data_IF_188564990343
#
_entry.id   IF_188564990343
#
_cell.length_a   1.000
_cell.length_b   1.000
_cell.length_c   1.000
_cell.angle_alpha   90.00
_cell.angle_beta   90.00
_cell.angle_gamma   90.00
#
_symmetry.space_group_name_H-M   'P 1'
#
loop_
_entity.id
_entity.type
_entity.pdbx_description
1 polymer ?
#
# COMPACT_ATOMS: atom_id res chain seq x y z
N UNK A 1 -25.63 -49.60 -11.98
CA UNK A 1 -24.22 -48.90 -11.80
C UNK A 1 -24.64 -47.35 -11.67
N UNK A 2 -24.61 -46.82 -10.43
CA UNK A 2 -24.80 -45.57 -10.36
C UNK A 2 -24.05 -44.77 -9.75
N UNK A 3 -23.28 -44.08 -10.27
CA UNK A 3 -22.30 -43.06 -10.18
C UNK A 3 -23.40 -41.94 -9.42
N UNK A 4 -22.81 -41.89 -7.61
CA UNK A 4 -23.03 -40.71 -7.17
C UNK A 4 -22.03 -39.52 -7.35
N UNK A 5 -22.42 -38.39 -7.61
CA UNK A 5 -21.25 -37.25 -7.86
C UNK A 5 -21.02 -36.48 -6.01
N UNK A 6 -20.01 -37.46 -5.70
CA UNK A 6 -19.48 -36.65 -4.23
C UNK A 6 -19.15 -35.29 -4.53
N UNK A 7 -20.36 -34.53 -3.36
CA UNK A 7 -20.44 -33.40 -3.04
C UNK A 7 -19.18 -32.45 -2.53
N UNK A 8 -18.02 -31.86 -3.47
CA UNK A 8 -17.62 -30.54 -2.73
C UNK A 8 -17.90 -29.94 -2.39
N UNK A 9 -17.54 -30.64 -0.99
CA UNK A 9 -17.79 -29.83 0.60
C UNK A 9 -16.78 -28.82 0.83
N UNK A 10 -16.94 -27.34 0.19
CA UNK A 10 -16.84 -26.35 1.05
C UNK A 10 -15.03 -26.07 1.83
N UNK A 11 -14.34 -26.20 1.38
CA UNK A 11 -12.75 -25.88 1.57
C UNK A 11 -13.00 -24.57 1.83
N UNK A 12 -13.82 -23.62 1.45
CA UNK A 12 -13.43 -21.65 1.13
C UNK A 12 -13.77 -21.91 2.97
N UNK A 13 -14.38 -21.91 3.57
CA UNK A 13 -15.06 -21.22 4.93
C UNK A 13 -13.52 -21.67 5.80
N UNK A 14 -13.27 -22.83 5.94
CA UNK A 14 -12.06 -23.32 6.73
C UNK A 14 -10.99 -21.84 6.31
N UNK A 15 -10.30 -21.71 5.34
CA UNK A 15 -9.72 -21.17 4.52
C UNK A 15 -9.90 -19.83 5.04
N UNK A 16 -10.46 -19.32 5.06
CA UNK A 16 -11.12 -17.61 5.25
C UNK A 16 -10.73 -17.81 7.25
N UNK A 17 -11.64 -18.31 7.57
CA UNK A 17 -11.57 -18.68 9.13
C UNK A 17 -9.77 -18.42 9.65
N UNK A 18 -9.03 -19.74 9.44
CA UNK A 18 -7.95 -19.66 9.52
C UNK A 18 -7.26 -18.21 9.16
N UNK A 19 -7.47 -17.43 7.87
CA UNK A 19 -6.61 -16.49 7.63
C UNK A 19 -6.75 -15.88 8.46
N UNK A 20 -8.33 -15.26 8.93
CA UNK A 20 -8.92 -14.01 9.82
C UNK A 20 -7.93 -14.48 11.43
N UNK A 21 -7.94 -15.40 12.04
CA UNK A 21 -7.16 -16.37 12.85
C UNK A 21 -5.50 -15.74 12.42
N UNK A 22 -5.03 -15.74 11.96
CA UNK A 22 -3.91 -15.57 11.55
C UNK A 22 -3.17 -13.72 11.94
N UNK A 23 -4.55 -13.06 10.60
CA UNK A 23 -4.70 -11.89 10.93
C UNK A 23 -4.47 -11.02 12.20
N UNK A 24 -5.68 -11.44 13.10
CA UNK A 24 -5.94 -11.13 14.37
C UNK A 24 -4.29 -11.53 15.07
N UNK A 25 -3.95 -12.96 15.07
CA UNK A 25 -2.73 -12.67 15.88
C UNK A 25 -1.81 -11.92 15.42
N UNK A 26 -1.54 -11.11 14.34
CA UNK A 26 -0.39 -10.45 13.51
C UNK A 26 -0.66 -9.12 14.66
N UNK A 27 -1.89 -8.69 14.67
CA UNK A 27 -2.64 -7.12 15.38
C UNK A 27 -2.13 -7.30 16.43
N UNK A 28 -2.61 -8.80 17.38
CA UNK A 28 -2.24 -8.85 19.03
C UNK A 28 -0.51 -8.55 18.87
N UNK A 29 0.37 -9.54 18.15
CA UNK A 29 1.73 -9.14 18.58
C UNK A 29 1.76 -7.78 17.98
N UNK A 30 1.62 -7.21 16.87
CA UNK A 30 1.90 -6.01 16.92
C UNK A 30 1.61 -4.26 17.65
N UNK A 31 0.17 -5.30 18.51
CA UNK A 31 0.19 -4.20 20.10
C UNK A 31 1.12 -3.99 20.67
N UNK A 32 1.67 -5.65 21.26
CA UNK A 32 2.70 -5.52 22.27
C UNK A 32 4.00 -4.79 21.47
N UNK A 33 4.30 -5.16 19.95
CA UNK A 33 5.50 -4.40 19.64
C UNK A 33 5.19 -2.72 19.95
N UNK A 34 3.83 -2.34 19.34
CA UNK A 34 3.89 -0.94 19.63
C UNK A 34 4.33 -0.08 20.82
N UNK A 35 4.10 -1.41 21.88
CA UNK A 35 4.30 -0.76 23.69
C UNK A 35 5.90 -0.55 23.17
N UNK A 36 6.58 -1.33 22.54
CA UNK A 36 8.44 -0.60 23.10
C UNK A 36 8.55 0.17 21.94
N UNK A 37 7.65 0.88 20.36
CA UNK A 37 7.72 1.96 20.01
C UNK A 37 7.24 3.43 21.21
N UNK A 38 6.44 3.27 21.33
CA UNK A 38 5.55 4.34 22.15
C UNK A 38 6.91 4.53 23.81
N UNK A 39 7.48 3.29 24.26
CA UNK A 39 8.37 3.25 25.01
C UNK A 39 9.85 4.15 24.62
N UNK A 40 10.14 4.63 23.16
CA UNK A 40 11.23 4.88 22.50
C UNK A 40 12.38 3.85 22.71
N UNK A 41 11.63 2.62 22.76
CA UNK A 41 12.93 0.99 22.63
C UNK A 41 12.66 0.23 21.58
N UNK A 42 13.63 -0.07 20.99
CA UNK A 42 14.34 -0.76 20.18
C UNK A 42 13.15 -2.28 19.96
N UNK A 43 13.10 -2.52 19.11
CA UNK A 43 12.24 -3.86 18.76
C UNK A 43 13.45 -4.67 18.50
N UNK A 44 13.78 -5.68 19.14
CA UNK A 44 14.80 -7.07 18.71
C UNK A 44 14.10 -7.94 18.28
N UNK A 45 15.23 -8.86 18.17
CA UNK A 45 14.71 -10.52 17.13
C UNK A 45 14.17 -11.04 18.80
N UNK A 46 14.38 -11.16 20.28
CA UNK A 46 14.15 -11.55 20.75
C UNK A 46 12.33 -10.65 21.46
N UNK A 47 12.65 -9.52 21.58
CA UNK A 47 10.75 -9.39 21.65
C UNK A 47 9.91 -9.46 20.50
N UNK A 48 10.53 -9.29 19.19
CA UNK A 48 9.76 -9.91 18.05
C UNK A 48 9.03 -11.56 18.85
N UNK A 49 9.91 -11.99 19.19
CA UNK A 49 9.24 -13.99 19.51
C UNK A 49 8.71 -14.05 20.34
N UNK A 50 8.74 -13.16 21.78
CA UNK A 50 7.90 -12.96 22.66
C UNK A 50 6.60 -12.51 22.28
N UNK A 51 6.40 -11.26 21.42
CA UNK A 51 5.10 -11.00 20.98
C UNK A 51 4.25 -11.69 20.47
N UNK A 52 5.15 -12.29 19.50
CA UNK A 52 5.04 -13.39 18.29
C UNK A 52 4.39 -14.67 19.15
N UNK A 53 5.07 -15.06 19.94
CA UNK A 53 4.84 -16.69 20.74
C UNK A 53 3.76 -16.06 21.75
N UNK A 54 3.49 -14.97 21.94
CA UNK A 54 2.07 -14.58 22.66
C UNK A 54 0.88 -14.73 21.71
N UNK A 55 0.88 -14.14 20.48
CA UNK A 55 -0.06 -13.76 19.88
C UNK A 55 -0.54 -15.16 18.98
N UNK A 56 0.38 -16.22 18.93
CA UNK A 56 0.17 -17.51 18.21
C UNK A 56 -0.21 -18.57 19.14
N UNK A 57 0.42 -18.69 20.82
CA UNK A 57 0.31 -19.76 21.22
C UNK A 57 1.77 -20.98 21.77
N UNK A 58 2.57 -20.17 20.34
CA UNK A 58 3.70 -21.20 19.68
C UNK A 58 4.42 -20.45 19.32
N UNK A 59 6.00 -21.14 19.43
CA UNK A 59 7.48 -20.93 18.45
C UNK A 59 7.41 -20.62 16.93
N UNK A 60 8.30 -20.08 16.52
CA UNK A 60 8.86 -20.73 15.08
C UNK A 60 9.00 -21.85 15.10
N UNK A 61 9.85 -22.15 16.11
CA UNK A 61 10.61 -23.39 15.72
C UNK A 61 9.17 -24.97 15.85
N UNK A 62 8.00 -24.37 16.00
CA UNK A 62 7.04 -25.49 15.99
C UNK A 62 6.30 -25.17 14.33
N UNK A 63 6.56 -23.91 13.67
CA UNK A 63 5.81 -23.49 12.97
C UNK A 63 4.63 -23.08 12.76
N UNK A 64 4.19 -22.81 13.99
CA UNK A 64 3.16 -21.60 14.32
C UNK A 64 3.15 -20.43 13.19
N UNK A 65 4.18 -20.19 13.16
CA UNK A 65 4.61 -18.50 12.66
C UNK A 65 5.89 -18.35 12.02
N UNK A 66 5.99 -17.97 10.61
CA UNK A 66 7.58 -17.50 10.15
C UNK A 66 7.82 -15.98 10.24
N UNK A 67 9.36 -15.77 9.91
CA UNK A 67 9.85 -14.31 10.05
C UNK A 67 9.25 -13.55 9.06
N UNK A 68 8.88 -13.94 7.98
CA UNK A 68 8.14 -13.07 7.08
C UNK A 68 6.31 -12.39 7.86
N UNK A 69 5.75 -13.09 8.51
CA UNK A 69 4.98 -12.87 9.57
C UNK A 69 5.18 -12.15 10.15
N UNK A 70 5.97 -12.60 11.39
CA UNK A 70 6.72 -11.16 12.12
C UNK A 70 7.38 -10.03 11.88
N UNK A 71 7.77 -10.43 10.03
CA UNK A 71 8.04 -8.63 10.13
C UNK A 71 6.50 -8.00 9.50
N UNK A 72 5.53 -8.42 9.04
CA UNK A 72 4.43 -8.02 8.93
C UNK A 72 3.59 -7.26 10.23
N UNK A 73 3.89 -7.82 11.22
CA UNK A 73 3.83 -7.82 12.82
C UNK A 73 4.55 -6.49 13.25
N UNK A 74 5.38 -6.29 12.56
CA UNK A 74 6.21 -4.95 13.11
C UNK A 74 5.92 -3.96 12.22
N UNK A 75 5.48 -3.85 11.35
CA UNK A 75 4.76 -3.02 9.85
C UNK A 75 3.32 -2.47 10.61
N UNK A 76 3.16 -3.78 10.95
CA UNK A 76 1.70 -3.31 11.87
C UNK A 76 1.70 -2.46 12.94
N UNK A 77 2.78 -2.68 13.68
CA UNK A 77 3.13 -1.61 15.34
C UNK A 77 3.85 -0.53 14.39
N UNK A 78 4.20 -0.47 13.63
CA UNK A 78 4.66 1.07 12.91
C UNK A 78 3.40 2.12 12.67
N UNK A 79 2.64 1.13 11.61
CA UNK A 79 1.09 1.76 11.47
C UNK A 79 0.40 1.89 12.78
N UNK A 80 -0.14 1.40 13.60
CA UNK A 80 -0.72 1.47 14.92
C UNK A 80 0.08 2.73 15.80
N UNK A 81 1.41 2.39 15.67
CA UNK A 81 2.13 4.18 16.47
C UNK A 81 1.88 5.44 15.08
N UNK A 82 1.67 5.49 13.84
CA UNK A 82 1.20 6.13 13.36
C UNK A 82 -0.42 6.62 13.51
N UNK A 83 -0.96 5.82 13.63
CA UNK A 83 -2.35 6.39 13.93
C UNK A 83 -2.50 6.62 14.97
N UNK A 84 -1.64 6.09 15.94
CA UNK A 84 -1.98 6.72 17.60
C UNK A 84 -1.20 7.80 17.80
N UNK A 85 -0.36 8.40 17.37
CA UNK A 85 1.17 9.19 17.38
C UNK A 85 0.61 10.39 16.82
N UNK A 86 0.57 9.87 15.12
CA UNK A 86 0.51 10.73 14.16
C UNK A 86 -0.51 12.21 14.18
N UNK A 87 -1.51 12.24 15.11
CA UNK A 87 -1.91 13.34 14.91
C UNK A 87 -0.97 13.98 15.63
N UNK A 88 -0.85 13.80 17.52
CA UNK A 88 -0.34 14.60 17.90
C UNK A 88 1.71 15.05 17.02
N UNK A 89 1.96 14.15 16.40
CA UNK A 89 3.02 14.43 15.30
C UNK A 89 2.61 15.96 14.31
N UNK A 90 1.44 15.60 14.01
CA UNK A 90 1.14 16.70 12.95
C UNK A 90 0.76 18.18 13.82
N UNK A 91 0.37 18.01 14.85
CA UNK A 91 0.16 19.06 15.79
C UNK A 91 0.88 20.18 16.35
N UNK A 92 1.98 19.32 16.49
CA UNK A 92 3.26 19.71 17.34
C UNK A 92 4.11 21.00 16.18
N UNK A 93 4.06 20.26 15.02
CA UNK A 93 5.18 21.69 14.00
C UNK A 93 4.03 21.31 12.67
N UNK A 94 4.02 22.67 12.31
CA UNK A 94 3.56 22.14 10.67
C UNK A 94 4.55 22.23 9.71
N UNK A 95 6.12 22.52 9.88
CA UNK A 95 7.03 22.30 9.68
C UNK A 95 7.23 20.92 8.95
N UNK A 96 7.37 20.35 7.49
CA UNK A 96 6.91 18.89 7.46
C UNK A 96 8.85 18.55 7.11
N UNK A 97 9.82 19.01 7.20
CA UNK A 97 11.19 19.13 7.85
C UNK A 97 11.48 17.95 9.33
N UNK A 98 10.57 18.94 10.28
CA UNK A 98 10.40 18.11 11.77
C UNK A 98 9.56 17.44 12.02
N UNK A 99 8.50 17.28 11.13
CA UNK A 99 7.61 16.17 11.40
C UNK A 99 8.30 14.84 11.15
N UNK A 100 8.97 14.83 9.64
CA UNK A 100 10.21 13.78 8.81
C UNK A 100 11.40 13.26 9.93
N UNK A 101 11.41 14.00 10.95
CA UNK A 101 13.14 13.76 11.84
C UNK A 101 12.49 13.11 12.82
N UNK A 102 10.42 13.43 13.36
CA UNK A 102 9.82 12.65 14.11
C UNK A 102 9.61 11.39 13.81
N UNK A 103 8.85 11.19 12.61
CA UNK A 103 8.87 10.32 12.16
C UNK A 103 9.69 8.56 12.05
N UNK A 104 11.27 9.64 11.56
CA UNK A 104 12.12 8.67 11.47
C UNK A 104 12.87 8.31 12.55
N UNK A 105 12.61 8.95 13.99
CA UNK A 105 13.25 8.06 14.77
C UNK A 105 12.16 6.63 14.97
N UNK A 106 11.18 6.71 14.53
CA UNK A 106 10.40 5.65 14.57
C UNK A 106 11.21 4.21 14.10
N UNK A 107 11.71 4.74 13.04
CA UNK A 107 12.47 3.93 11.68
C UNK A 107 13.89 3.52 12.40
N UNK A 108 14.15 3.60 12.91
CA UNK A 108 15.41 3.89 14.03
C UNK A 108 15.43 2.73 14.90
N UNK A 109 14.06 2.53 15.37
CA UNK A 109 13.60 1.50 16.41
C UNK A 109 13.32 0.29 15.87
N UNK A 110 12.82 -0.03 14.69
CA UNK A 110 12.70 -1.37 14.37
C UNK A 110 14.14 -2.47 13.64
N UNK A 111 14.35 -3.11 13.32
CA UNK A 111 15.21 -4.45 13.45
C UNK A 111 14.88 -4.38 11.77
N UNK A 112 16.34 -4.40 11.12
CA UNK A 112 16.33 -4.76 9.78
C UNK A 112 16.07 -6.21 9.46
N UNK A 113 15.16 -6.43 8.30
CA UNK A 113 14.65 -7.24 7.36
C UNK A 113 15.70 -8.54 7.18
N UNK A 114 16.18 -8.98 7.92
CA UNK A 114 18.11 -9.71 7.42
C UNK A 114 16.79 -11.49 7.10
N UNK A 115 15.63 -11.46 7.51
CA UNK A 115 15.31 -13.10 7.21
C UNK A 115 14.29 -13.24 6.28
N UNK A 116 14.74 -13.08 4.76
CA UNK A 116 13.76 -13.44 4.20
C UNK A 116 13.09 -14.61 3.52
N UNK A 117 12.03 -14.82 3.25
CA UNK A 117 11.19 -16.14 2.59
C UNK A 117 11.90 -16.16 1.17
N UNK A 118 12.01 -17.05 0.26
CA UNK A 118 12.11 -17.23 -1.14
C UNK A 118 11.03 -16.49 -2.13
N UNK A 119 10.17 -17.05 -1.36
CA UNK A 119 8.96 -16.02 -2.07
C UNK A 119 8.94 -14.32 -1.95
N UNK A 120 9.25 -14.16 -1.04
CA UNK A 120 9.67 -12.59 -0.55
C UNK A 120 10.78 -12.33 -1.71
N UNK A 121 11.53 -12.91 -1.98
CA UNK A 121 12.57 -12.65 -3.02
C UNK A 121 12.11 -12.88 -4.29
N UNK A 122 11.55 -13.42 -4.60
CA UNK A 122 10.85 -13.74 -5.68
C UNK A 122 9.76 -12.86 -6.28
N UNK A 123 9.12 -12.25 -5.27
CA UNK A 123 7.49 -11.50 -6.20
C UNK A 123 8.36 -9.99 -5.48
N UNK A 124 9.50 -9.50 -4.89
CA UNK A 124 10.14 -8.13 -4.82
C UNK A 124 9.40 -7.80 -3.71
N UNK A 125 7.83 -7.88 -3.65
CA UNK A 125 7.54 -7.30 -2.18
C UNK A 125 8.09 -6.98 -0.84
N UNK A 126 8.32 -5.63 -1.44
CA UNK A 126 9.00 -4.60 -0.32
C UNK A 126 8.30 -3.81 0.26
N UNK A 127 8.15 -3.93 2.16
CA UNK A 127 7.01 -2.18 2.68
C UNK A 127 7.54 -1.26 2.29
N UNK A 128 7.24 -0.15 2.23
CA UNK A 128 7.78 0.87 2.27
C UNK A 128 7.56 1.80 3.32
N UNK A 129 8.91 2.31 3.34
CA UNK A 129 9.58 3.14 5.30
C UNK A 129 9.08 3.87 5.49
N UNK A 130 8.38 3.64 6.61
CA UNK A 130 7.28 4.98 6.72
C UNK A 130 8.27 6.17 6.90
N UNK A 131 9.02 6.78 6.42
CA UNK A 131 9.75 7.94 6.47
C UNK A 131 9.85 7.81 4.97
N UNK A 132 9.74 7.32 4.29
CA UNK A 132 9.33 7.25 2.75
C UNK A 132 7.95 7.63 2.51
N UNK A 133 6.97 6.98 2.90
CA UNK A 133 5.36 6.91 2.84
C UNK A 133 5.09 8.42 3.79
N UNK A 134 5.71 8.82 4.43
CA UNK A 134 5.29 10.11 4.72
C UNK A 134 6.03 11.32 3.27
N UNK A 135 6.94 11.11 2.82
CA UNK A 135 7.59 11.88 1.82
C UNK A 135 6.29 12.20 1.11
N UNK A 136 6.48 10.76 0.97
CA UNK A 136 5.08 10.30 -0.75
C UNK A 136 4.03 11.05 -0.36
N UNK A 137 3.52 11.17 0.60
CA UNK A 137 1.94 11.85 0.98
C UNK A 137 1.89 13.30 1.10
N UNK A 138 3.49 13.36 1.60
CA UNK A 138 3.64 15.12 1.47
C UNK A 138 3.89 15.39 -0.24
N UNK A 139 4.17 14.76 -0.99
CA UNK A 139 4.02 14.82 -2.88
C UNK A 139 2.96 14.44 -3.10
N UNK A 140 1.39 13.84 -2.57
CA UNK A 140 0.36 13.21 -2.65
C UNK A 140 -0.40 14.63 -2.81
N UNK A 141 0.18 15.40 -1.70
CA UNK A 141 -1.46 16.74 -1.24
C UNK A 141 -2.21 16.36 -0.75
N UNK A 142 -2.31 15.07 0.04
CA UNK A 142 -3.80 14.77 0.43
C UNK A 142 -5.16 15.99 1.34
N UNK A 143 -5.85 15.67 0.90
CA UNK A 143 -6.91 16.90 1.15
C UNK A 143 -8.16 16.12 2.27
N UNK A 144 -8.45 16.36 3.06
CA UNK A 144 -9.65 15.61 4.17
C UNK A 144 -10.69 15.25 3.07
N UNK A 145 -11.49 13.91 3.42
CA UNK A 145 -12.48 13.76 2.46
C UNK A 145 -12.54 12.69 1.05
N UNK A 146 -11.44 13.66 0.34
CA UNK A 146 -11.01 12.90 -0.92
C UNK A 146 -10.89 10.84 -0.54
N UNK A 147 -11.63 10.57 -2.07
CA UNK A 147 -10.90 9.12 -2.13
C UNK A 147 -9.20 9.35 -2.44
N UNK A 148 -8.72 8.11 -1.95
CA UNK A 148 -7.26 7.91 -2.03
C UNK A 148 -7.59 6.37 -2.39
N UNK A 149 -7.01 6.03 -3.82
CA UNK A 149 -6.66 4.67 -3.90
C UNK A 149 -5.00 4.28 -3.65
N UNK A 150 -5.06 3.18 -3.18
CA UNK A 150 -3.69 2.53 -3.22
C UNK A 150 -3.80 0.99 -3.76
N UNK A 151 -3.46 0.75 -5.05
CA UNK A 151 -3.48 -0.51 -5.87
C UNK A 151 -2.53 -1.58 -5.14
N UNK A 152 -1.82 -1.64 -4.36
CA UNK A 152 -0.65 -2.73 -4.15
C UNK A 152 -0.37 -2.29 -2.77
N UNK A 153 -1.46 -2.42 -1.82
CA UNK A 153 -1.01 -2.16 -0.30
C UNK A 153 -0.33 -2.68 0.65
N UNK A 154 -0.30 -3.84 0.51
CA UNK A 154 0.71 -4.41 1.89
C UNK A 154 -0.15 -4.92 3.01
N UNK A 155 0.51 -4.48 4.12
CA UNK A 155 0.53 -3.43 5.22
C UNK A 155 -0.46 -2.50 5.38
N UNK A 156 -0.36 -1.36 4.60
CA UNK A 156 -1.47 -0.58 4.58
C UNK A 156 -0.27 0.88 5.03
N UNK A 157 0.94 0.21 5.25
CA UNK A 157 2.12 1.60 5.52
C UNK A 157 1.92 2.63 4.74
N UNK A 158 1.70 2.84 3.16
CA UNK A 158 1.77 3.94 2.60
C UNK A 158 0.14 4.50 3.14
N UNK A 159 -1.03 3.60 3.09
CA UNK A 159 -2.39 3.98 3.55
C UNK A 159 -2.95 4.99 4.55
N UNK A 160 -1.67 4.24 5.78
CA UNK A 160 -1.52 5.29 7.07
C UNK A 160 -1.53 6.63 6.76
N UNK A 161 -1.04 7.30 6.35
CA UNK A 161 -0.42 8.86 6.05
C UNK A 161 -1.80 9.50 5.30
N UNK A 162 -2.61 8.50 4.16
CA UNK A 162 -3.26 9.25 3.81
C UNK A 162 -5.02 9.32 4.85
N UNK A 163 -5.18 8.20 5.48
CA UNK A 163 -6.23 7.86 6.57
C UNK A 163 -5.44 9.07 7.31
N UNK A 164 -4.49 9.27 7.85
CA UNK A 164 -3.84 10.50 8.87
C UNK A 164 -4.63 11.87 8.17
N UNK A 165 -4.26 11.82 6.95
CA UNK A 165 -4.89 13.31 6.61
C UNK A 165 -6.09 13.72 6.34
N UNK A 166 -7.29 12.07 6.81
CA UNK A 166 -8.60 12.58 6.85
C UNK A 166 -9.25 12.06 5.61
N UNK A 167 -8.49 11.46 4.69
CA UNK A 167 -8.97 10.65 3.39
C UNK A 167 -9.96 9.31 3.74
N UNK A 168 -10.66 9.48 2.53
CA UNK A 168 -12.05 7.43 2.53
C UNK A 168 -10.59 7.00 1.66
N UNK A 169 -10.91 5.61 1.83
CA UNK A 169 -9.46 4.83 1.41
C UNK A 169 -10.04 4.02 1.04
N UNK A 170 -9.30 3.49 -0.45
CA UNK A 170 -9.62 2.34 -1.10
C UNK A 170 -8.39 1.13 -1.47
N UNK A 171 -8.66 0.16 -0.72
CA UNK A 171 -7.11 -0.58 -0.71
C UNK A 171 -7.35 -1.67 -1.55
N UNK A 172 -6.15 -1.78 -1.88
CA UNK A 172 -6.45 -3.38 -3.21
C UNK A 172 -4.70 -3.66 -2.87
N UNK A 173 -5.11 -5.24 -2.78
CA UNK A 173 -3.82 -6.01 -1.98
C UNK A 173 -4.25 -7.99 -2.50
N UNK A 174 -3.56 -7.64 -3.29
CA UNK A 174 -3.85 -9.75 -4.17
C UNK A 174 -3.18 -10.79 -3.02
N UNK A 175 -2.01 -10.30 -2.24
CA UNK A 175 -2.32 -11.63 -1.36
C UNK A 175 -3.52 -11.24 0.00
N UNK A 176 -3.79 -12.69 0.40
CA UNK A 176 -5.22 -13.12 1.19
C UNK A 176 -4.85 -12.56 2.07
N UNK A 177 -3.72 -12.99 3.53
CA UNK A 177 -3.41 -12.79 4.69
C UNK A 177 -3.50 -11.31 4.69
N UNK A 178 -2.89 -10.33 3.44
CA UNK A 178 -2.56 -8.63 3.75
C UNK A 178 -3.76 -7.97 3.57
N UNK A 179 -4.76 -8.87 2.59
CA UNK A 179 -5.71 -8.23 2.61
C UNK A 179 -6.74 -8.06 3.47
N UNK A 180 -6.98 -9.53 4.55
CA UNK A 180 -7.55 -9.55 5.36
C UNK A 180 -7.08 -8.75 6.68
N UNK A 181 -5.69 -8.18 6.99
CA UNK A 181 -5.12 -7.01 7.85
C UNK A 181 -5.38 -6.01 7.48
N UNK A 182 -6.03 -5.75 6.08
CA UNK A 182 -6.43 -4.36 5.77
C UNK A 182 -7.80 -4.48 6.03
N UNK A 183 -8.38 -5.09 6.05
CA UNK A 183 -10.26 -4.89 6.58
C UNK A 183 -10.47 -4.96 7.77
N UNK A 184 -8.99 -5.59 8.49
CA UNK A 184 -8.83 -5.39 10.22
C UNK A 184 -8.56 -3.77 10.75
N UNK A 185 -7.58 -3.71 10.18
CA UNK A 185 -6.68 -2.41 10.09
C UNK A 185 -7.50 -1.01 9.85
N UNK A 186 -8.02 -1.15 8.83
CA UNK A 186 -8.84 -0.10 8.16
C UNK A 186 -10.51 0.20 8.22
N UNK A 187 -11.22 -0.38 9.06
CA UNK A 187 -12.61 -0.40 9.14
C UNK A 187 -13.32 0.37 8.51
N UNK A 188 -14.62 0.40 7.56
CA UNK A 188 -14.79 1.09 6.87
C UNK A 188 -14.66 1.92 5.44
N UNK A 189 -13.22 1.13 4.97
CA UNK A 189 -12.13 1.17 4.09
C UNK A 189 -12.62 -0.14 2.25
N UNK A 190 -13.00 0.38 1.58
CA UNK A 190 -13.05 -0.60 0.90
C UNK A 190 -11.86 -1.46 0.71
N UNK A 191 -11.66 -2.54 0.40
CA UNK A 191 -10.77 -3.62 0.45
C UNK A 191 -10.81 -4.96 -1.06
N UNK A 192 -10.26 -4.66 -1.95
CA UNK A 192 -10.31 -5.40 -3.34
C UNK A 192 -9.32 -6.36 -3.24
N UNK A 193 -8.98 -7.31 -3.71
CA UNK A 193 -8.21 -8.34 -4.44
C UNK A 193 -8.31 -8.94 -5.67
N UNK A 194 -7.62 -7.92 -6.27
CA UNK A 194 -7.01 -7.88 -7.83
C UNK A 194 -5.81 -7.67 -8.31
N UNK A 195 -5.30 -8.21 -9.32
CA UNK A 195 -4.17 -7.72 -9.81
C UNK A 195 -3.77 -6.42 -10.42
N UNK A 196 -3.00 -5.62 -9.51
CA UNK A 196 -3.24 -4.14 -9.72
C UNK A 196 -2.74 -3.27 -11.01
N UNK A 197 -1.78 -4.84 -11.71
CA UNK A 197 -1.69 -4.18 -13.47
C UNK A 197 -3.04 -4.07 -14.30
N UNK A 198 -4.31 -4.46 -13.63
CA UNK A 198 -4.94 -4.28 -14.14
C UNK A 198 -6.79 -4.07 -13.47
N UNK A 199 -6.28 -2.96 -12.46
CA UNK A 199 -6.63 -2.35 -11.48
C UNK A 199 -7.97 -1.18 -11.86
N UNK A 200 -7.80 -0.56 -13.25
CA UNK A 200 -8.69 -0.04 -13.75
C UNK A 200 -9.30 -0.57 -14.42
N UNK A 201 -9.70 -1.84 -15.07
CA UNK A 201 -10.67 -3.06 -15.46
C UNK A 201 -11.77 -3.67 -14.40
N UNK A 202 -11.22 -3.69 -13.49
CA UNK A 202 -11.08 -4.41 -12.17
C UNK A 202 -12.07 -3.77 -10.87
N UNK A 203 -11.74 -2.58 -10.41
CA UNK A 203 -13.04 -1.97 -9.97
C UNK A 203 -14.23 -1.33 -10.59
N UNK A 204 -14.86 -1.42 -9.50
CA UNK A 204 -16.33 -0.47 -9.86
C UNK A 204 -16.14 0.93 -10.85
N UNK A 205 -17.17 0.73 -11.97
CA UNK A 205 -16.66 2.29 -12.01
C UNK A 205 -17.16 3.02 -11.70
N UNK A 206 -18.09 3.23 -10.52
CA UNK A 206 -18.09 4.68 -9.69
C UNK A 206 -16.76 4.88 -8.97
N UNK A 207 -16.18 4.20 -9.14
CA UNK A 207 -14.81 4.28 -7.74
C UNK A 207 -13.81 5.16 -8.71
N UNK A 208 -13.83 6.38 -8.58
CA UNK A 208 -12.84 7.23 -9.18
C UNK A 208 -12.14 8.04 -7.99
N UNK A 209 -11.28 7.40 -7.77
CA UNK A 209 -10.20 8.06 -6.66
C UNK A 209 -9.65 9.06 -7.34
N UNK A 210 -9.48 10.45 -6.42
CA UNK A 210 -8.82 11.65 -6.57
C UNK A 210 -7.26 11.41 -6.24
N UNK A 211 -7.06 11.12 -5.50
CA UNK A 211 -5.53 10.67 -5.64
C UNK A 211 -4.91 8.79 -5.72
N UNK A 212 -3.79 8.94 -5.56
CA UNK A 212 -3.49 7.44 -5.93
C UNK A 212 -1.88 7.33 -5.48
N UNK A 213 -1.34 6.46 -4.30
CA UNK A 213 -0.40 6.23 -3.70
C UNK A 213 0.08 5.10 -4.17
N UNK A 214 1.36 4.83 -4.44
CA UNK A 214 1.39 3.25 -4.56
C UNK A 214 3.03 2.73 -5.04
N UNK A 215 3.08 1.69 -4.38
CA UNK A 215 4.31 1.19 -4.35
C UNK A 215 4.52 -0.55 -5.03
N UNK A 216 4.20 -0.09 -6.44
CA UNK A 216 3.81 -1.68 -6.77
C UNK A 216 4.86 -2.36 -6.38
N UNK A 217 4.87 -3.92 -6.90
CA UNK A 217 6.32 -4.87 -6.44
C UNK A 217 6.99 -4.27 -7.66
N UNK A 218 8.25 -4.54 -7.63
CA UNK A 218 9.61 -4.24 -8.78
C UNK A 218 9.93 -5.04 -9.71
N UNK A 219 9.08 -6.62 -9.16
CA UNK A 219 9.68 -7.60 -10.14
C UNK A 219 8.26 -8.35 -10.64
N UNK A 220 7.49 -8.94 -11.44
CA UNK A 220 6.86 -10.04 -11.86
C UNK A 220 7.66 -11.32 -12.26
N UNK A 221 7.99 -12.11 -10.83
CA UNK A 221 8.34 -13.26 -11.22
C UNK A 221 7.12 -14.15 -11.75
N UNK A 222 6.57 -14.04 -13.04
CA UNK A 222 6.00 -15.02 -13.87
C UNK A 222 7.26 -15.59 -14.92
N UNK A 223 7.32 -17.04 -14.59
CA UNK A 223 7.71 -17.56 -15.70
C UNK A 223 7.61 -17.26 -17.17
N UNK A 224 8.17 -16.88 -17.93
CA UNK A 224 8.62 -16.72 -19.37
C UNK A 224 9.53 -15.35 -19.54
N UNK A 225 10.65 -16.41 -20.21
CA UNK A 225 11.43 -15.41 -20.97
C UNK A 225 11.86 -14.00 -21.25
N UNK A 226 10.12 -13.20 -21.40
CA UNK A 226 9.88 -11.67 -21.94
C UNK A 226 9.51 -11.07 -21.27
N UNK A 227 10.45 -10.00 -20.81
CA UNK A 227 10.01 -8.92 -20.76
C UNK A 227 9.62 -8.63 -18.84
N UNK A 228 10.28 -8.75 -18.11
CA UNK A 228 10.28 -8.66 -16.74
C UNK A 228 10.18 -7.27 -16.62
N UNK A 229 10.68 -5.81 -17.54
CA UNK A 229 10.57 -4.68 -17.93
C UNK A 229 9.05 -3.83 -17.46
N UNK A 230 8.21 -4.84 -17.90
CA UNK A 230 6.52 -4.17 -18.61
C UNK A 230 6.10 -4.47 -16.99
N UNK A 231 6.15 -4.84 -16.00
CA UNK A 231 5.09 -4.69 -14.67
C UNK A 231 5.03 -3.44 -14.60
N UNK A 232 6.04 -2.76 -13.90
CA UNK A 232 5.74 -1.66 -13.03
C UNK A 232 5.26 -0.44 -13.87
N UNK A 233 5.45 -0.34 -15.23
CA UNK A 233 4.67 0.51 -15.91
C UNK A 233 3.50 -0.17 -16.34
N UNK A 234 3.18 -0.83 -16.32
CA UNK A 234 1.73 -1.32 -16.59
C UNK A 234 0.60 -0.91 -15.36
N UNK A 235 1.39 -1.58 -13.98
CA UNK A 235 0.77 -0.86 -12.71
C UNK A 235 0.57 0.56 -13.21
N UNK A 236 1.23 1.18 -13.25
CA UNK A 236 1.41 3.13 -13.47
C UNK A 236 0.42 3.04 -14.02
N UNK A 237 0.13 2.77 -15.95
CA UNK A 237 -0.61 2.88 -16.39
C UNK A 237 -2.22 2.47 -16.20
N UNK A 238 -2.30 1.75 -15.81
CA UNK A 238 -3.56 0.81 -15.15
C UNK A 238 -4.31 2.19 -13.78
N UNK A 239 -3.05 2.27 -12.94
CA UNK A 239 -3.66 3.66 -11.90
C UNK A 239 -3.87 4.68 -12.55
N UNK A 240 -3.10 5.78 -13.35
CA UNK A 240 -3.35 6.68 -14.11
C UNK A 240 -4.80 6.41 -15.14
N UNK A 241 -5.38 5.24 -15.56
CA UNK A 241 -6.17 5.11 -16.39
C UNK A 241 -7.74 5.52 -15.21
N UNK A 242 -7.37 4.96 -14.05
CA UNK A 242 -8.42 5.05 -13.18
C UNK A 242 -8.71 5.83 -12.20
N UNK A 243 -7.84 7.13 -12.60
CA UNK A 243 -7.33 8.53 -11.70
C UNK A 243 -8.62 9.45 -12.09
N UNK A 244 -9.17 10.08 -11.14
CA UNK A 244 -9.74 11.41 -11.73
C UNK A 244 -9.15 12.38 -12.58
N UNK A 245 -9.78 13.09 -13.08
CA UNK A 245 -9.42 14.04 -14.25
C UNK A 245 -8.83 15.33 -13.59
N UNK A 246 -7.72 15.78 -13.29
CA UNK A 246 -7.25 17.03 -12.56
C UNK A 246 -6.43 15.76 -11.02
N UNK A 247 -6.48 14.83 -10.89
CA UNK A 247 -5.98 13.91 -9.94
C UNK A 247 -4.34 13.78 -9.94
N UNK A 248 -4.09 13.12 -8.76
CA UNK A 248 -2.69 13.08 -8.61
C UNK A 248 -2.30 11.55 -8.52
N UNK A 249 -1.33 11.08 -8.86
CA UNK A 249 -0.59 9.98 -8.99
C UNK A 249 0.99 10.54 -8.36
N UNK A 250 1.42 9.29 -7.02
CA UNK A 250 2.10 9.22 -6.58
C UNK A 250 2.72 7.95 -6.23
N UNK A 251 3.87 7.72 -7.26
CA UNK A 251 4.24 6.87 -7.58
C UNK A 251 5.92 5.87 -6.58
N UNK A 252 6.12 5.01 -6.29
CA UNK A 252 7.40 4.39 -5.96
C UNK A 252 7.64 3.41 -7.03
N UNK A 253 8.35 3.63 -7.60
CA UNK A 253 8.52 2.50 -9.11
C UNK A 253 10.58 2.21 -8.80
N UNK A 254 10.83 1.11 -9.34
CA UNK A 254 12.51 0.49 -9.37
C UNK A 254 12.89 2.20 -10.46
N UNK A 255 14.26 2.49 -9.83
CA UNK A 255 14.77 3.45 -10.56
C UNK A 255 15.01 3.47 -12.04
N UNK A 256 14.76 2.46 -12.50
CA UNK A 256 14.95 2.49 -14.35
C UNK A 256 13.84 2.34 -14.77
N UNK A 257 12.71 2.80 -13.84
CA UNK A 257 11.16 2.86 -14.54
C UNK A 257 11.08 4.59 -14.70
N UNK A 258 11.63 4.88 -15.87
CA UNK A 258 12.27 7.07 -15.87
C UNK A 258 11.73 7.16 -17.07
N UNK A 259 10.84 8.51 -17.66
CA UNK A 259 10.73 8.86 -18.50
C UNK A 259 11.62 9.13 -19.74
N UNK A 260 12.83 9.20 -18.83
CA UNK A 260 14.45 9.47 -20.06
C UNK A 260 14.96 8.30 -20.23
N UNK A 261 14.63 7.46 -19.68
CA UNK A 261 15.07 5.52 -20.10
C UNK A 261 14.73 5.00 -21.19
N UNK A 262 15.41 4.68 -22.33
CA UNK A 262 14.99 4.52 -23.05
C UNK A 262 13.65 3.05 -23.48
N UNK A 263 13.88 2.47 -22.78
CA UNK A 263 12.75 1.10 -22.88
C UNK A 263 11.21 1.83 -22.37
N UNK A 264 11.25 3.12 -21.76
CA UNK A 264 10.38 3.71 -21.02
C UNK A 264 9.38 4.55 -21.61
N UNK A 265 10.93 5.28 -22.54
CA UNK A 265 10.30 7.08 -22.94
C UNK A 265 9.18 6.82 -23.49
N UNK A 266 8.68 6.41 -24.80
CA UNK A 266 7.29 6.15 -25.65
C UNK A 266 6.19 5.43 -24.76
N UNK A 267 6.23 4.98 -23.82
CA UNK A 267 5.66 4.70 -22.32
C UNK A 267 4.76 5.96 -22.06
N UNK A 268 6.14 6.79 -21.55
CA UNK A 268 5.85 8.08 -20.86
C UNK A 268 5.13 8.76 -21.67
N UNK A 269 5.68 9.19 -23.21
CA UNK A 269 5.25 9.84 -23.86
C UNK A 269 3.51 9.64 -24.23
N UNK A 270 2.88 8.74 -24.31
CA UNK A 270 1.79 8.31 -24.59
C UNK A 270 1.07 8.68 -23.04
N UNK A 271 1.40 8.66 -22.20
CA UNK A 271 1.00 8.73 -20.89
C UNK A 271 0.64 10.00 -20.21
N UNK A 272 1.55 11.35 -20.93
CA UNK A 272 1.63 12.05 -20.98
C UNK A 272 0.67 12.83 -21.86
N UNK A 273 0.28 12.28 -23.25
CA UNK A 273 -1.18 12.70 -23.34
C UNK A 273 -2.24 13.05 -23.08
N UNK A 274 -2.61 12.10 -21.88
CA UNK A 274 -3.38 12.29 -20.47
C UNK A 274 -2.96 12.72 -19.18
N UNK A 275 -2.28 12.67 -19.02
CA UNK A 275 -1.50 12.70 -17.36
C UNK A 275 0.28 13.31 -17.36
N UNK A 276 0.06 14.55 -17.19
CA UNK A 276 1.82 14.57 -17.01
C UNK A 276 2.52 14.76 -15.38
N UNK A 277 3.90 13.82 -15.94
CA UNK A 277 5.14 13.94 -14.89
C UNK A 277 5.05 15.32 -14.61
N UNK A 278 4.92 15.34 -13.36
CA UNK A 278 5.40 16.95 -12.75
C UNK A 278 6.38 16.84 -12.41
N UNK A 279 7.27 15.89 -11.33
CA UNK A 279 8.06 15.80 -10.76
C UNK A 279 8.86 14.10 -10.89
N UNK A 280 9.85 13.73 -11.08
CA UNK A 280 10.83 12.24 -11.03
C UNK A 280 12.04 12.89 -10.28
N UNK A 281 12.32 11.63 -8.96
CA UNK A 281 13.09 11.55 -8.66
C UNK A 281 14.33 10.02 -8.25
N UNK A 282 15.53 9.61 -8.16
CA UNK A 282 15.92 9.12 -7.98
C UNK A 282 16.19 8.34 -6.50
N UNK A 283 16.27 7.21 -5.95
CA UNK A 283 16.44 7.35 -4.67
C UNK A 283 17.05 6.23 -4.36
N UNK A 284 18.16 6.32 -3.27
CA UNK A 284 19.89 5.59 -3.05
C UNK A 284 18.56 4.31 -2.39
N UNK A 285 19.40 3.06 -2.68
CA UNK A 285 19.28 1.68 -2.24
C UNK A 285 18.92 1.71 -0.36
N UNK A 286 19.78 2.56 -0.10
CA UNK A 286 19.87 3.02 1.62
C UNK A 286 18.62 2.96 2.18
N UNK A 287 18.15 3.64 1.53
CA UNK A 287 16.15 3.96 2.01
C UNK A 287 15.33 2.87 2.54
N UNK A 288 16.03 1.68 1.29
CA UNK A 288 14.74 0.66 1.82
C UNK A 288 16.22 -0.74 2.49
N UNK A 289 16.96 -0.46 2.64
CA UNK A 289 18.09 -1.47 3.30
C UNK A 289 17.59 -1.81 4.57
N UNK A 290 16.50 -1.19 5.36
CA UNK A 290 16.22 -1.53 6.81
C UNK A 290 14.93 -2.65 6.45
N UNK A 291 14.60 -2.71 5.07
CA UNK A 291 13.52 -3.10 4.71
C UNK A 291 13.89 -4.88 4.10
N UNK A 292 15.48 -4.53 3.98
CA UNK A 292 15.72 -5.66 3.36
C UNK A 292 16.38 -5.84 1.66
N UNK A 293 16.18 -4.53 1.49
CA UNK A 293 16.63 -4.59 -0.19
C UNK A 293 17.70 -3.14 -0.24
N UNK A 294 18.68 -3.44 -1.43
CA UNK A 294 19.23 -2.00 -1.63
C UNK A 294 19.34 -1.25 -2.96
N UNK A 295 17.94 -2.20 -3.75
CA UNK A 295 17.33 -1.56 -5.08
C UNK A 295 16.99 -0.25 -5.02
N UNK A 296 17.47 0.67 -5.65
CA UNK A 296 17.76 1.74 -6.01
C UNK A 296 15.81 1.85 -6.93
N UNK A 297 15.36 3.00 -6.09
CA UNK A 297 13.80 3.29 -6.26
C UNK A 297 13.66 4.97 -7.23
N UNK A 298 12.62 5.00 -7.66
CA UNK A 298 11.93 6.12 -8.14
C UNK A 298 11.04 6.81 -7.43
N UNK A 299 10.85 8.11 -7.10
CA UNK A 299 9.56 8.77 -7.01
C UNK A 299 9.30 9.32 -8.22
N UNK A 300 7.55 8.91 -8.49
CA UNK A 300 7.37 9.64 -9.76
C UNK A 300 5.74 10.27 -9.40
N UNK A 301 5.89 12.10 -9.83
CA UNK A 301 4.33 12.46 -9.28
C UNK A 301 3.77 13.00 -10.34
N UNK A 302 2.31 12.18 -10.85
CA UNK A 302 1.64 12.62 -12.22
C UNK A 302 0.73 13.02 -11.61
N UNK A 303 0.46 14.33 -12.33
CA UNK A 303 -1.24 14.75 -12.43
C UNK A 303 -1.52 14.42 -14.07
N UNK A 304 -3.20 13.99 -13.04
CA UNK A 304 -3.60 13.80 -14.43
C UNK A 304 -3.98 14.71 -15.13
N UNK A 305 -3.50 15.60 -15.77
CA UNK A 305 -3.80 17.01 -16.83
C UNK A 305 -2.94 16.72 -17.64
N UNK A 306 -3.46 16.81 -19.35
CA UNK A 306 -2.55 16.31 -20.73
C UNK A 306 -1.39 17.36 -20.29
N UNK A 307 -0.02 16.90 -20.75
CA UNK A 307 0.82 17.69 -20.75
C UNK A 307 0.86 19.03 -22.12
N UNK A 308 1.16 19.90 -22.39
CA UNK A 308 1.68 20.87 -23.51
C UNK A 308 2.23 19.94 -24.26
N UNK A 309 3.55 19.41 -24.05
CA UNK A 309 4.25 18.84 -25.21
C UNK A 309 4.33 17.53 -24.40
N UNK A 310 4.22 16.25 -24.76
CA UNK A 310 3.66 15.36 -24.60
C UNK A 310 5.46 14.64 -24.33
N UNK A 311 6.66 14.92 -25.33
CA UNK A 311 8.00 14.55 -25.13
C UNK A 311 8.67 15.22 -23.99
N UNK A 312 8.15 16.74 -23.43
CA UNK A 312 9.15 17.53 -22.65
C UNK A 312 8.97 16.70 -21.03
N UNK A 313 9.63 16.37 -20.19
CA UNK A 313 9.55 15.30 -18.84
C UNK A 313 10.19 16.40 -18.33
N UNK A 314 9.94 16.85 -16.58
CA UNK A 314 10.34 17.75 -16.03
C UNK A 314 12.10 17.13 -15.82
N UNK A 315 13.10 17.92 -15.57
CA UNK A 315 14.34 17.42 -14.94
C UNK A 315 14.66 16.62 -13.79
N UNK A 316 15.30 15.44 -13.71
CA UNK A 316 15.37 15.04 -12.81
C UNK A 316 16.46 15.68 -11.85
N UNK A 317 16.54 15.87 -10.56
CA UNK A 317 17.52 16.94 -9.45
C UNK A 317 18.62 15.93 -9.41
N UNK A 318 18.08 14.14 -9.77
CA UNK A 318 19.70 13.61 -9.22
C UNK A 318 18.75 11.90 -8.37
N UNK A 319 19.48 11.51 -7.78
CA UNK A 319 19.58 10.52 -6.80
C UNK A 319 19.73 11.11 -5.38
N UNK A 320 18.35 11.44 -4.84
CA UNK A 320 18.38 11.42 -2.90
C UNK A 320 18.71 10.38 -2.49
N UNK A 321 19.81 11.10 -1.47
CA UNK A 321 20.71 9.70 -0.59
C UNK A 321 19.71 9.36 0.18
N UNK A 322 18.94 10.25 0.95
CA UNK A 322 17.57 9.74 2.32
C UNK A 322 16.42 10.65 1.72
N UNK A 323 15.60 10.31 2.67
CA UNK A 323 14.22 10.97 2.63
C UNK A 323 13.97 12.52 2.53
N UNK A 324 14.91 12.83 3.44
CA UNK A 324 15.24 14.26 3.86
C UNK A 324 15.41 15.22 2.60
N UNK A 325 16.40 14.41 1.86
CA UNK A 325 16.88 15.25 0.69
C UNK A 325 15.58 15.10 -0.54
N UNK A 326 14.72 13.97 -0.28
CA UNK A 326 13.87 13.74 -1.21
C UNK A 326 12.84 14.59 -0.77
N UNK A 327 12.29 14.97 0.38
CA UNK A 327 11.37 16.01 0.72
C UNK A 327 11.95 17.33 0.37
N UNK A 328 13.39 17.63 0.57
CA UNK A 328 13.69 18.88 0.08
C UNK A 328 13.24 19.50 -1.25
N UNK A 329 13.42 18.25 -2.14
CA UNK A 329 13.43 18.21 -4.01
C UNK A 329 11.90 18.27 -4.00
N UNK A 330 10.85 17.68 -3.61
CA UNK A 330 9.54 17.64 -3.54
C UNK A 330 8.88 19.08 -3.40
N UNK A 331 9.58 19.77 -2.03
CA UNK A 331 8.79 20.98 -1.74
C UNK A 331 9.58 22.06 -2.70
N UNK A 332 10.29 21.62 -3.28
CA UNK A 332 11.04 22.80 -4.28
C UNK A 332 10.33 22.85 -5.52
N UNK A 333 9.95 21.32 -6.00
CA UNK A 333 9.64 20.95 -7.39
C UNK A 333 8.02 21.34 -7.63
N UNK A 334 7.54 20.13 -6.72
CA UNK A 334 6.25 20.00 -6.81
C UNK A 334 4.85 21.11 -6.88
N UNK A 335 4.91 21.20 -7.88
CA UNK A 335 3.75 21.94 -7.89
C UNK A 335 2.59 21.79 -7.20
N UNK A 336 1.18 22.90 -6.58
CA UNK A 336 0.50 22.54 -6.13
C UNK A 336 -0.58 21.82 -6.11
N UNK A 337 -1.23 21.01 -6.04
CA UNK A 337 -2.67 20.09 -7.24
C UNK A 337 -3.43 21.09 -7.03
N UNK A 338 -4.23 21.05 -8.62
CA UNK A 338 -4.85 21.72 -9.00
C UNK A 338 -6.47 21.55 -7.99
N UNK A 339 -6.81 22.38 -8.06
CA UNK A 339 -8.03 22.68 -7.14
C UNK A 339 -8.96 21.96 -8.15
N UNK A 340 -10.00 21.38 -7.90
CA UNK A 340 -11.15 20.54 -8.55
C UNK A 340 -11.61 19.90 -7.19
N UNK A 341 -13.35 20.46 -7.95
CA UNK A 341 -14.50 20.28 -6.96
C UNK A 341 -14.72 18.69 -6.81
N UNK A 342 -14.39 18.52 -5.24
CA UNK A 342 -14.16 16.70 -5.20
C UNK A 342 -15.94 16.31 -5.53
N UNK A 343 -15.96 15.29 -6.00
CA UNK A 343 -17.34 15.38 -6.64
C UNK A 343 -17.86 14.65 -5.49
N UNK A 344 -18.89 15.33 -5.12
CA UNK A 344 -19.90 15.42 -4.25
C UNK A 344 -20.51 13.69 -3.96
N UNK A 345 -20.11 13.43 -2.18
CA UNK A 345 -20.53 12.33 -2.57
C UNK A 345 -21.81 11.59 -2.62
N UNK A 346 -21.81 10.83 -2.87
CA UNK A 346 -23.52 10.22 -3.51
C UNK A 346 -24.48 10.25 -2.69
N UNK A 347 -25.63 11.56 -2.39
CA UNK A 347 -26.35 11.54 -1.08
C UNK A 347 -27.47 9.85 -1.17
N UNK A 348 -27.28 9.56 0.35
CA UNK A 348 -27.39 8.59 0.98
C UNK A 348 -29.07 8.63 0.10
N UNK A 349 -28.60 7.51 -0.68
CA UNK A 349 -30.26 7.06 -1.55
C UNK A 349 -30.77 6.17 -0.39
N UNK A 350 -31.91 6.82 -0.54
CA UNK A 350 -32.83 5.77 0.77
C UNK A 350 -32.49 4.25 0.55
N UNK A 351 -32.89 3.67 1.64
CA UNK A 351 -32.44 2.61 1.98
C UNK A 351 -33.24 1.28 1.02
N UNK A 352 -31.80 0.59 0.95
CA UNK A 352 -32.12 -0.27 -0.19
C UNK A 352 -33.48 -0.91 0.46
N UNK A 353 -34.22 -1.16 -1.15
CA UNK A 353 -35.36 -1.85 -0.71
C UNK A 353 -34.87 -3.31 -0.49
N UNK A 354 -35.40 -3.93 0.83
CA UNK A 354 -35.41 -5.24 1.21
C UNK A 354 -35.61 -6.39 -0.04
N UNK A 355 -34.80 -6.83 -0.27
CA UNK A 355 -35.14 -8.11 -1.14
C UNK A 355 -35.97 -9.52 -0.37
N UNK A 356 -37.24 -9.53 -1.37
CA UNK A 356 -37.83 -10.35 -0.12
C UNK A 356 -36.99 -11.79 0.20
N UNK A 357 -36.61 -12.19 1.50
CA UNK A 357 -36.26 -13.24 1.94
C UNK A 357 -36.90 -14.50 1.52
N UNK A 358 -35.79 -15.46 0.49
CA UNK A 358 -36.93 -16.87 0.50
C UNK A 358 -36.62 -17.26 1.43
N UNK A 359 -38.29 -17.77 2.20
CA UNK A 359 -38.81 -18.62 3.06
C UNK A 359 -38.40 -20.00 2.87
N UNK A 360 -37.34 -20.53 2.99
CA UNK A 360 -36.78 -21.83 3.16
C UNK A 360 -37.88 -22.39 4.25
N UNK A 361 -38.69 -22.87 4.08
CA UNK A 361 -40.07 -23.71 4.53
C UNK A 361 -39.18 -24.70 5.22
N UNK A 362 -39.44 -25.55 6.28
CA UNK A 362 -38.79 -26.18 6.92
C UNK A 362 -39.84 -27.47 7.16
N UNK A 363 -39.47 -28.58 6.39
CA UNK A 363 -40.33 -29.49 6.64
C UNK A 363 -40.29 -30.32 7.97
N UNK A 364 -41.48 -30.48 8.30
CA UNK A 364 -41.79 -31.45 9.55
C UNK A 364 -41.82 -32.98 8.87
N UNK A 365 -41.19 -33.47 9.91
CA UNK A 365 -41.55 -34.85 9.73
C UNK A 365 -42.53 -35.39 10.08
N UNK A 366 -43.49 -36.32 9.39
CA UNK A 366 -44.07 -37.11 10.30
C UNK A 366 -44.21 -37.71 10.99
N UNK A 367 -44.62 -38.43 12.25
CA UNK A 367 -45.24 -39.37 13.10
C UNK A 367 -44.53 -40.48 12.93
#
# INVERSE_FOLDING_TARGET
>A
MTNSPLAGASVRPLASACREQTAASIVAAAHDLLGHLAAGRRIDAPAIRTAMQSAFGASDASGAWDWKTAYEAVEVAQLLFMRRYGPAIQARTADPFERLKLVERITRLVPTQTRRSEDMQSYQQFSTPVGLAWVAGFAAGFRPGELVLEPSAGTGLLAIIADLAGCRLALNEVADLRAALLGSLFEGSLVSMHDAAQIHDRLDAGLVPSCIIMNPPFSTALNVETRVADAAFRHLSSAVARLADGGRLVAITRANCAPDHKAWRDGFVRLQKRARVVFTATIAGSVFAPHGTSVETRLTVIDKIPADDPTCFPASPGMAPDVATLLSWIADHVPPRATFDLPKPPSPTSPARSVPGYLVRANAAPA
#
